data_IF_732248002395
#
_entry.id   IF_732248002395
#
_cell.length_a   1.000
_cell.length_b   1.000
_cell.length_c   1.000
_cell.angle_alpha   90.00
_cell.angle_beta   90.00
_cell.angle_gamma   90.00
#
_symmetry.space_group_name_H-M   'P 1'
#
loop_
_entity.id
_entity.type
_entity.pdbx_description
1 polymer ?
#
# COMPACT_ATOMS: atom_id res chain seq x y z
N UNK A 1 6.52 24.31 38.85
CA UNK A 1 5.46 23.95 38.24
C UNK A 1 5.67 23.12 36.94
N UNK A 2 6.09 22.02 37.43
CA UNK A 2 6.16 20.85 36.47
C UNK A 2 4.68 20.21 35.74
N UNK A 3 4.84 20.88 34.43
CA UNK A 3 4.08 20.33 33.76
C UNK A 3 4.04 19.10 33.29
N UNK A 4 3.27 17.60 33.55
CA UNK A 4 3.74 16.75 33.27
C UNK A 4 2.41 16.31 32.16
N UNK A 5 2.90 16.18 30.57
CA UNK A 5 1.97 15.83 29.52
C UNK A 5 2.39 14.34 29.79
N UNK A 6 1.37 13.44 30.26
CA UNK A 6 0.75 12.82 29.77
C UNK A 6 0.04 12.36 28.46
N UNK A 7 0.80 11.76 27.80
CA UNK A 7 0.10 11.08 26.38
C UNK A 7 0.61 9.67 26.19
N UNK A 8 0.30 9.11 26.49
CA UNK A 8 0.65 7.99 26.96
C UNK A 8 1.10 6.41 25.61
N UNK A 9 2.10 5.87 26.03
CA UNK A 9 2.54 4.80 25.15
C UNK A 9 1.22 4.22 24.46
N UNK A 10 0.19 4.18 24.36
CA UNK A 10 -1.04 3.92 23.87
C UNK A 10 -0.99 4.07 22.54
N UNK A 11 -0.79 5.21 22.08
CA UNK A 11 -1.12 5.75 20.62
C UNK A 11 -0.39 5.66 19.37
N UNK A 12 0.81 5.05 20.09
CA UNK A 12 2.10 4.43 18.97
C UNK A 12 1.94 2.93 19.04
N UNK A 13 1.11 2.39 19.89
CA UNK A 13 0.55 0.72 19.95
C UNK A 13 -0.71 0.21 19.25
N UNK A 14 -1.28 1.81 19.07
CA UNK A 14 -2.72 1.69 18.42
C UNK A 14 -2.57 1.61 17.38
N UNK A 15 -1.65 2.17 16.31
CA UNK A 15 -1.31 1.92 15.05
C UNK A 15 -0.76 0.59 14.68
N UNK A 16 -0.69 -0.23 15.59
CA UNK A 16 0.12 -1.58 15.35
C UNK A 16 -0.95 -2.65 16.17
N UNK A 17 -2.27 -2.11 17.00
CA UNK A 17 -2.79 -3.61 17.29
C UNK A 17 -3.92 -4.09 16.75
N UNK A 18 -4.03 -2.91 15.70
CA UNK A 18 -5.62 -3.51 14.84
C UNK A 18 -5.23 -4.63 13.38
N UNK A 19 -3.96 -5.21 13.73
CA UNK A 19 -3.48 -5.94 12.68
C UNK A 19 -2.93 -7.13 13.23
N UNK A 20 -3.74 -7.46 14.50
CA UNK A 20 -3.15 -9.37 14.82
C UNK A 20 -4.64 -9.93 15.47
N UNK A 21 -4.77 -11.00 14.06
CA UNK A 21 -4.92 -11.64 14.24
C UNK A 21 -5.56 -12.56 12.64
N UNK A 22 -4.58 -13.43 11.88
CA UNK A 22 -4.75 -14.97 11.20
C UNK A 22 -3.34 -15.34 11.06
N UNK A 23 -3.32 -16.47 11.75
CA UNK A 23 -2.13 -17.31 11.18
C UNK A 23 -2.46 -17.83 9.97
N UNK A 24 -1.60 -17.23 8.63
CA UNK A 24 -1.53 -18.41 7.56
C UNK A 24 -0.10 -18.48 7.16
N UNK A 25 0.12 -19.77 6.23
CA UNK A 25 1.53 -19.99 5.95
C UNK A 25 1.71 -19.13 4.38
N UNK A 26 2.95 -18.86 4.09
CA UNK A 26 3.37 -18.11 2.74
C UNK A 26 2.89 -19.23 1.80
N UNK A 27 1.61 -19.17 1.39
CA UNK A 27 1.60 -19.44 -0.53
C UNK A 27 1.30 -18.70 -1.08
N UNK A 28 1.67 -19.41 -1.89
CA UNK A 28 1.40 -18.53 -3.85
C UNK A 28 0.47 -17.50 -3.48
N UNK A 29 0.39 -16.68 -4.49
CA UNK A 29 -1.19 -15.62 -4.59
C UNK A 29 -2.04 -16.72 -5.25
N UNK A 30 -2.19 -17.75 -4.75
CA UNK A 30 -3.39 -19.24 -5.01
C UNK A 30 -4.60 -18.53 -4.56
N UNK A 31 -4.67 -18.12 -3.04
CA UNK A 31 -5.90 -17.96 -3.04
C UNK A 31 -6.27 -17.16 -4.02
N UNK A 32 -5.65 -16.14 -4.38
CA UNK A 32 -6.19 -14.97 -4.90
C UNK A 32 -6.59 -15.12 -6.18
N UNK A 33 -6.21 -16.25 -6.49
CA UNK A 33 -6.56 -16.94 -8.14
C UNK A 33 -7.52 -18.07 -8.56
N UNK A 34 -8.12 -18.54 -7.54
CA UNK A 34 -9.01 -19.36 -6.55
C UNK A 34 -10.21 -18.80 -6.24
N UNK A 35 -11.11 -19.14 -6.52
CA UNK A 35 -12.26 -18.89 -6.48
C UNK A 35 -13.24 -20.16 -6.01
N UNK A 36 -13.86 -19.98 -4.45
CA UNK A 36 -15.08 -21.36 -4.88
C UNK A 36 -16.43 -21.09 -5.42
N UNK A 37 -17.02 -22.02 -5.76
CA UNK A 37 -18.63 -21.27 -6.74
C UNK A 37 -19.49 -20.56 -5.60
N UNK A 38 -19.68 -20.62 -4.33
CA UNK A 38 -20.02 -19.64 -3.92
C UNK A 38 -19.69 -18.20 -3.92
N UNK A 39 -18.21 -17.83 -3.93
CA UNK A 39 -17.37 -17.12 -3.85
C UNK A 39 -17.46 -15.93 -5.50
N UNK A 40 -17.38 -17.07 -6.53
CA UNK A 40 -17.38 -16.78 -7.92
C UNK A 40 -19.57 -16.54 -8.37
N UNK A 41 -20.06 -17.25 -7.38
CA UNK A 41 -21.59 -16.38 -7.41
C UNK A 41 -22.24 -14.99 -6.92
N UNK A 42 -21.21 -14.83 -5.87
CA UNK A 42 -21.21 -13.27 -5.02
C UNK A 42 -20.20 -12.68 -5.52
N UNK A 43 -19.28 -13.02 -6.33
CA UNK A 43 -18.60 -12.28 -7.40
C UNK A 43 -19.89 -11.42 -8.64
N UNK A 44 -19.93 -12.41 -9.74
CA UNK A 44 -20.85 -12.40 -10.72
C UNK A 44 -22.20 -11.61 -9.95
N UNK A 45 -22.55 -11.42 -9.30
CA UNK A 45 -23.89 -10.77 -8.25
C UNK A 45 -23.33 -9.50 -8.34
N UNK A 46 -22.55 -8.95 -7.99
CA UNK A 46 -21.67 -7.92 -7.34
C UNK A 46 -21.21 -7.33 -8.23
N UNK A 47 -20.49 -7.52 -9.67
CA UNK A 47 -20.37 -7.39 -10.92
C UNK A 47 -21.71 -6.62 -11.49
N UNK A 48 -22.93 -7.66 -11.49
CA UNK A 48 -23.95 -7.36 -12.08
C UNK A 48 -24.93 -5.57 -11.82
N UNK A 49 -24.17 -5.67 -10.42
CA UNK A 49 -24.93 -4.26 -9.83
C UNK A 49 -23.88 -2.91 -9.62
N UNK A 50 -22.76 -3.55 -10.19
CA UNK A 50 -21.49 -1.97 -10.15
C UNK A 50 -21.08 -1.86 -11.74
N UNK A 51 -21.14 -2.61 -12.32
CA UNK A 51 -20.23 -2.61 -13.71
C UNK A 51 -20.39 -1.31 -14.44
N UNK A 52 -21.72 -1.22 -14.08
CA UNK A 52 -22.29 -0.02 -15.25
C UNK A 52 -21.77 1.36 -14.35
N UNK A 53 -21.42 1.60 -13.30
CA UNK A 53 -21.28 2.84 -12.75
C UNK A 53 -19.18 2.77 -12.74
N UNK A 54 -18.66 1.88 -12.84
CA UNK A 54 -17.57 2.05 -13.46
C UNK A 54 -16.89 2.92 -14.54
N UNK A 55 -16.28 3.54 -14.31
CA UNK A 55 -15.76 4.73 -15.42
C UNK A 55 -14.61 4.04 -16.35
N UNK A 56 -13.32 3.05 -15.71
CA UNK A 56 -12.53 2.62 -16.37
C UNK A 56 -12.22 1.25 -17.08
N UNK A 57 -11.76 1.08 -18.27
CA UNK A 57 -12.01 -0.18 -18.61
C UNK A 57 -11.37 -1.53 -17.62
N UNK A 58 -10.55 -1.29 -16.87
CA UNK A 58 -9.60 -1.88 -15.35
C UNK A 58 -10.12 -2.64 -14.50
N UNK A 59 -11.47 -1.64 -14.29
CA UNK A 59 -12.15 -1.85 -13.41
C UNK A 59 -13.30 -2.29 -13.66
N UNK A 60 -14.10 -3.14 -14.27
CA UNK A 60 -14.90 -3.88 -15.15
C UNK A 60 -14.37 -5.21 -15.34
N UNK A 61 -12.81 -5.81 -14.85
CA UNK A 61 -12.16 -6.82 -14.47
C UNK A 61 -12.53 -7.51 -13.16
N UNK A 62 -12.79 -8.90 -13.12
CA UNK A 62 -13.36 -9.77 -11.99
C UNK A 62 -12.35 -9.68 -11.26
N UNK A 63 -10.82 -9.25 -11.33
CA UNK A 63 -9.74 -9.15 -10.61
C UNK A 63 -9.62 -7.82 -9.63
N UNK A 64 -10.37 -6.77 -10.25
CA UNK A 64 -10.23 -5.09 -10.09
C UNK A 64 -11.96 -5.37 -8.56
N UNK A 65 -12.25 -6.13 -9.55
CA UNK A 65 -13.75 -6.27 -8.52
C UNK A 65 -13.78 -7.36 -7.16
N UNK A 66 -13.39 -8.30 -7.30
CA UNK A 66 -12.83 -8.97 -6.54
C UNK A 66 -12.26 -8.11 -4.90
N UNK A 67 -11.60 -7.57 -4.84
CA UNK A 67 -10.78 -7.27 -3.78
C UNK A 67 -12.03 -6.18 -2.71
N UNK A 68 -12.66 -5.51 -3.43
CA UNK A 68 -13.79 -5.03 -2.68
C UNK A 68 -14.62 -5.86 -1.86
N UNK A 69 -14.85 -7.43 -2.60
CA UNK A 69 -15.52 -7.85 -1.50
C UNK A 69 -14.48 -8.82 -0.66
N UNK A 70 -13.34 -9.11 -0.39
CA UNK A 70 -12.25 -10.23 0.14
C UNK A 70 -11.92 -9.16 0.93
N UNK A 71 -11.78 -7.87 1.08
CA UNK A 71 -12.20 -6.38 2.11
C UNK A 71 -12.73 -6.34 2.27
N UNK A 72 -14.50 -6.97 2.37
CA UNK A 72 -15.58 -6.57 2.92
C UNK A 72 -16.15 -8.24 3.51
N UNK A 73 -14.97 -8.96 3.81
CA UNK A 73 -15.64 -10.79 3.83
C UNK A 73 -17.18 -11.32 3.02
N UNK A 74 -16.72 -10.76 1.75
CA UNK A 74 -17.88 -11.26 0.93
C UNK A 74 -19.03 -10.66 0.92
N UNK A 75 -19.28 -9.39 2.00
CA UNK A 75 -20.74 -8.56 2.00
C UNK A 75 -20.77 -7.75 0.97
N UNK A 76 -21.85 -8.10 -0.11
CA UNK A 76 -21.82 -7.20 -0.74
C UNK A 76 -21.96 -5.66 -0.80
N UNK A 77 -23.26 -5.44 0.36
CA UNK A 77 -23.41 -3.95 0.42
C UNK A 77 -22.13 -3.41 0.94
N UNK A 78 -21.27 -3.74 1.85
CA UNK A 78 -20.04 -3.58 2.36
C UNK A 78 -19.27 -2.61 1.41
N UNK A 79 -18.88 -3.79 0.45
CA UNK A 79 -18.44 -3.69 -0.55
C UNK A 79 -18.66 -2.84 -2.14
N UNK A 80 -20.21 -2.62 -1.88
CA UNK A 80 -20.51 -1.26 -2.33
C UNK A 80 -20.04 -0.18 -2.32
N UNK A 81 -20.72 -0.08 -0.84
CA UNK A 81 -19.74 1.07 -0.08
C UNK A 81 -18.74 1.79 -0.08
N UNK A 82 -17.88 0.84 0.29
CA UNK A 82 -16.69 1.05 -0.08
C UNK A 82 -16.33 1.46 -1.34
N UNK A 83 -16.71 0.71 -2.32
CA UNK A 83 -16.32 1.01 -3.83
C UNK A 83 -17.13 1.80 -4.02
N UNK A 84 -17.94 2.81 -3.81
CA UNK A 84 -18.29 3.67 -4.10
C UNK A 84 -17.53 5.05 -3.32
N UNK A 85 -17.38 5.10 -2.37
CA UNK A 85 -16.55 5.77 -1.74
C UNK A 85 -15.66 5.80 -2.50
N UNK A 86 -14.56 4.91 -2.85
CA UNK A 86 -13.78 4.51 -3.89
C UNK A 86 -13.62 5.89 -5.25
N UNK A 87 -14.49 5.79 -5.52
CA UNK A 87 -15.26 6.24 -6.90
C UNK A 87 -15.57 7.48 -6.72
N UNK A 88 -16.14 8.06 -5.86
CA UNK A 88 -16.10 9.40 -4.88
C UNK A 88 -14.87 10.30 -4.72
N UNK A 89 -14.02 9.57 -4.10
CA UNK A 89 -12.50 10.17 -3.88
C UNK A 89 -11.85 10.27 -5.34
N UNK A 90 -11.95 9.40 -5.76
CA UNK A 90 -11.25 9.00 -7.38
C UNK A 90 -11.42 10.71 -8.09
N UNK A 91 -12.89 10.56 -7.94
CA UNK A 91 -13.26 12.08 -8.61
C UNK A 91 -12.48 13.20 -8.24
N UNK A 92 -12.98 13.31 -6.41
CA UNK A 92 -12.85 14.36 -6.07
C UNK A 92 -11.40 14.97 -6.32
N UNK A 93 -10.44 13.96 -6.23
CA UNK A 93 -9.46 13.79 -6.26
C UNK A 93 -8.30 14.13 -7.36
N UNK A 94 -9.07 14.01 -8.42
CA UNK A 94 -8.25 13.91 -10.07
C UNK A 94 -7.82 12.67 -10.14
N UNK A 95 -8.45 11.67 -9.71
CA UNK A 95 -6.94 10.32 -9.82
C UNK A 95 -6.64 9.90 -11.05
N UNK A 96 -7.84 9.70 -11.80
CA UNK A 96 -7.61 9.52 -13.26
C UNK A 96 -6.41 10.32 -14.16
N UNK A 97 -5.98 11.15 -13.62
CA UNK A 97 -4.61 12.16 -14.88
C UNK A 97 -3.35 12.07 -13.51
N UNK A 98 -3.61 11.58 -12.65
CA UNK A 98 -2.15 11.51 -11.65
C UNK A 98 -1.51 11.03 -12.31
N UNK A 99 -1.15 9.80 -13.42
CA UNK A 99 -0.07 9.22 -13.95
C UNK A 99 0.14 10.39 -15.09
N UNK A 100 -0.31 11.13 -15.69
CA UNK A 100 0.06 12.41 -16.33
C UNK A 100 0.53 13.58 -15.81
N UNK A 101 0.27 13.81 -14.46
CA UNK A 101 1.02 15.17 -13.84
C UNK A 101 2.67 14.94 -13.76
N UNK A 102 3.52 16.09 -14.22
CA UNK A 102 4.86 15.89 -13.81
C UNK A 102 4.85 15.92 -12.44
N UNK A 103 6.62 15.16 -12.22
CA UNK A 103 6.89 14.86 -10.83
C UNK A 103 7.94 15.19 -10.44
N UNK A 104 9.11 15.94 -11.54
CA UNK A 104 10.14 15.86 -11.27
C UNK A 104 10.56 16.84 -10.50
N UNK A 105 9.54 17.71 -9.61
CA UNK A 105 9.74 18.69 -8.14
C UNK A 105 10.14 18.22 -7.34
N UNK A 106 9.74 16.20 -7.19
CA UNK A 106 9.72 15.76 -6.23
C UNK A 106 10.13 14.14 -6.39
N UNK A 107 10.35 13.89 -7.88
CA UNK A 107 11.39 12.95 -7.78
C UNK A 107 12.72 12.89 -7.31
N UNK A 108 13.46 13.84 -7.60
CA UNK A 108 14.54 14.19 -6.79
C UNK A 108 14.79 14.18 -5.42
N UNK A 109 13.50 14.57 -4.41
CA UNK A 109 13.89 14.65 -3.07
C UNK A 109 13.41 13.18 -2.62
N UNK A 110 12.16 12.79 -3.46
CA UNK A 110 11.28 11.35 -2.51
C UNK A 110 11.41 10.47 -3.83
N UNK A 111 12.87 9.98 -4.19
CA UNK A 111 13.42 8.57 -5.06
C UNK A 111 12.48 7.71 -4.81
N UNK A 112 11.67 7.08 -6.06
CA UNK A 112 10.82 5.98 -6.09
C UNK A 112 11.29 5.32 -7.65
N UNK A 113 11.34 3.74 -7.83
CA UNK A 113 11.77 2.92 -8.55
C UNK A 113 10.83 2.41 -8.38
N UNK A 114 10.33 2.34 -9.81
CA UNK A 114 9.24 0.81 -10.47
C UNK A 114 9.57 -0.11 -11.43
N UNK A 115 10.70 -0.25 -11.95
CA UNK A 115 11.90 -0.97 -12.79
C UNK A 115 11.51 -2.38 -12.68
N UNK A 116 11.52 -2.92 -11.34
CA UNK A 116 11.86 -4.14 -10.73
C UNK A 116 10.70 -5.01 -10.88
N UNK A 117 10.90 -6.75 -10.86
CA UNK A 117 9.97 -7.60 -10.41
C UNK A 117 10.82 -8.33 -9.86
N UNK A 118 10.09 -9.64 -8.94
CA UNK A 118 10.52 -10.09 -7.57
C UNK A 118 10.37 -11.44 -9.22
N UNK A 119 10.71 -12.78 -8.20
CA UNK A 119 10.92 -14.16 -9.43
C UNK A 119 9.33 -14.41 -9.82
N UNK A 120 8.08 -14.01 -9.34
CA UNK A 120 6.80 -14.29 -9.80
C UNK A 120 6.30 -13.44 -10.39
N UNK A 121 7.05 -12.41 -11.16
CA UNK A 121 6.56 -11.50 -11.90
C UNK A 121 5.61 -10.13 -11.27
N UNK A 122 6.11 -10.42 -10.11
CA UNK A 122 5.20 -9.21 -9.07
C UNK A 122 5.74 -7.93 -9.13
N UNK A 123 5.13 -6.87 -9.75
CA UNK A 123 6.11 -5.55 -9.62
C UNK A 123 6.14 -5.02 -8.44
N UNK A 124 7.87 -4.33 -7.84
CA UNK A 124 8.15 -3.81 -7.09
C UNK A 124 8.45 -2.44 -7.16
N UNK A 125 7.95 -2.05 -6.27
CA UNK A 125 8.02 -0.32 -5.57
C UNK A 125 9.00 -0.21 -4.90
N UNK A 126 10.19 0.28 -4.86
CA UNK A 126 11.13 0.98 -4.28
C UNK A 126 11.44 2.05 -3.61
N UNK A 127 11.22 2.12 -2.09
CA UNK A 127 11.21 3.48 -1.63
C UNK A 127 12.70 4.13 -0.74
N UNK A 128 13.59 4.73 -1.13
CA UNK A 128 14.84 4.94 -0.58
C UNK A 128 14.68 6.40 0.83
N UNK A 129 14.31 5.27 1.91
CA UNK A 129 13.67 6.14 3.43
C UNK A 129 14.60 7.30 3.57
N UNK A 130 16.55 7.33 3.39
CA UNK A 130 16.87 7.91 3.63
C UNK A 130 17.11 9.42 3.24
N UNK A 131 17.13 8.93 1.82
CA UNK A 131 16.64 10.50 1.13
C UNK A 131 15.39 11.46 1.74
N UNK A 132 14.42 10.92 2.05
CA UNK A 132 13.29 11.53 1.87
C UNK A 132 12.83 12.39 2.76
N UNK A 133 13.42 13.73 2.81
CA UNK A 133 12.91 14.85 3.93
C UNK A 133 11.41 15.14 4.02
N UNK A 134 10.87 14.57 4.67
CA UNK A 134 9.39 14.76 5.22
C UNK A 134 9.09 15.98 5.65
N UNK A 135 9.97 16.11 6.64
CA UNK A 135 9.87 17.71 7.45
C UNK A 135 10.39 18.63 6.68
N UNK A 136 11.42 19.01 5.86
CA UNK A 136 11.08 19.22 4.75
C UNK A 136 10.27 19.74 4.14
N UNK A 137 9.46 19.11 3.72
CA UNK A 137 8.49 19.16 2.37
C UNK A 137 7.77 19.80 3.45
N UNK A 138 7.71 19.53 5.00
CA UNK A 138 5.96 20.29 5.21
C UNK A 138 6.80 21.81 5.56
N UNK A 139 7.93 21.77 5.85
CA UNK A 139 8.60 23.29 6.35
C UNK A 139 8.31 24.26 5.06
N UNK A 140 8.99 23.64 3.83
CA UNK A 140 8.62 24.34 2.51
C UNK A 140 7.41 24.51 2.25
N UNK A 141 6.29 24.13 2.67
CA UNK A 141 4.56 24.04 2.29
C UNK A 141 4.56 23.31 1.35
N UNK A 142 5.31 22.14 0.88
CA UNK A 142 4.99 20.93 -0.18
C UNK A 142 4.25 19.77 0.45
N UNK A 143 3.57 20.12 1.26
CA UNK A 143 2.89 19.14 2.54
C UNK A 143 2.04 18.32 1.23
N UNK A 144 1.13 19.13 1.04
CA UNK A 144 -0.13 19.09 -0.18
C UNK A 144 0.64 18.27 -1.22
N UNK A 145 1.63 18.45 -2.29
CA UNK A 145 2.46 18.09 -3.19
C UNK A 145 2.79 16.81 -3.37
N UNK A 146 3.10 16.48 -2.13
CA UNK A 146 3.91 15.04 -1.39
C UNK A 146 2.97 14.40 -1.07
N UNK A 147 1.44 14.64 -0.43
CA UNK A 147 0.46 13.82 -0.41
C UNK A 147 -0.05 13.19 -1.66
N UNK A 148 -0.04 14.19 -2.97
CA UNK A 148 -0.37 14.07 -3.97
C UNK A 148 0.36 12.93 -4.43
N UNK A 149 2.24 13.45 -4.55
CA UNK A 149 2.94 12.13 -4.86
C UNK A 149 2.68 11.17 -4.56
N UNK A 150 2.60 10.77 -3.10
CA UNK A 150 2.26 9.54 -2.69
C UNK A 150 1.18 8.70 -3.18
N UNK A 151 0.12 9.13 -3.24
CA UNK A 151 -0.62 8.73 -4.35
C UNK A 151 -0.67 8.31 -5.90
N UNK A 152 0.52 8.99 -6.37
CA UNK A 152 0.90 8.92 -7.55
C UNK A 152 1.55 7.53 -7.63
N UNK A 153 2.54 7.55 -6.92
CA UNK A 153 3.30 6.08 -6.58
C UNK A 153 2.49 4.59 -6.49
N UNK A 154 1.36 4.84 -5.63
CA UNK A 154 0.14 4.06 -5.51
C UNK A 154 -0.41 3.67 -6.64
N UNK A 155 -0.92 4.93 -7.63
CA UNK A 155 -1.56 4.31 -8.97
C UNK A 155 -0.40 3.79 -10.14
N UNK A 156 0.57 4.33 -9.46
CA UNK A 156 2.46 4.07 -10.08
C UNK A 156 2.34 2.71 -10.55
N UNK A 157 1.82 1.86 -9.21
CA UNK A 157 2.55 0.57 -8.83
C UNK A 157 1.20 -0.38 -9.22
N UNK A 158 0.18 -0.04 -9.20
CA UNK A 158 -1.29 -0.44 -9.27
C UNK A 158 -1.21 -0.06 -10.85
N UNK A 159 -1.06 0.05 -11.67
CA UNK A 159 -0.69 0.63 -13.24
C UNK A 159 0.01 -0.76 -13.51
N UNK A 160 1.10 -0.58 -13.08
CA UNK A 160 2.12 -1.61 -13.27
C UNK A 160 1.46 -3.18 -13.33
N UNK A 161 0.96 -3.55 -12.17
CA UNK A 161 -0.16 -4.94 -11.32
C UNK A 161 -0.86 -5.10 -12.55
N UNK A 162 -1.88 -4.08 -13.28
CA UNK A 162 -2.72 -4.34 -14.80
C UNK A 162 -2.08 -4.27 -15.81
N UNK A 163 -0.80 -3.97 -16.03
CA UNK A 163 0.01 -4.23 -17.22
C UNK A 163 0.45 -5.50 -17.26
N UNK A 164 1.32 -6.11 -15.99
CA UNK A 164 1.50 -7.28 -15.99
C UNK A 164 0.14 -8.22 -16.38
N UNK A 165 -1.15 -8.17 -15.54
CA UNK A 165 -1.68 -8.85 -16.00
C UNK A 165 -2.35 -8.79 -17.44
N UNK A 166 -2.48 -7.96 -18.16
CA UNK A 166 -2.89 -7.56 -19.49
C UNK A 166 -1.44 -8.41 -19.95
N UNK A 167 -0.66 -8.67 -19.50
CA UNK A 167 0.41 -9.48 -20.58
C UNK A 167 0.89 -10.76 -20.35
N UNK A 168 -0.67 -11.51 -19.46
CA UNK A 168 -0.82 -12.45 -19.54
C UNK A 168 -0.04 -13.11 -18.18
N UNK A 169 0.34 -12.43 -16.99
CA UNK A 169 1.07 -12.71 -16.25
C UNK A 169 -0.06 -12.99 -14.73
N UNK A 170 0.43 -13.74 -13.81
CA UNK A 170 -0.74 -14.26 -12.85
C UNK A 170 -0.66 -13.61 -11.57
N UNK A 171 -0.53 -12.28 -12.02
CA UNK A 171 0.33 -10.98 -10.64
C UNK A 171 -1.39 -10.39 -10.17
N UNK A 172 -1.78 -10.46 -8.65
CA UNK A 172 -2.79 -9.42 -8.39
C UNK A 172 -1.82 -8.44 -7.28
N UNK A 173 -1.29 -8.51 -7.10
CA UNK A 173 -0.56 -7.63 -5.89
C UNK A 173 0.79 -7.11 -6.62
N UNK A 174 1.55 -5.69 -6.05
CA UNK A 174 2.86 -4.95 -6.32
C UNK A 174 3.08 -5.64 -4.80
N UNK A 175 4.52 -5.57 -4.68
CA UNK A 175 5.74 -5.85 -3.38
C UNK A 175 6.12 -4.16 -3.38
N UNK A 176 6.51 -3.24 -1.69
CA UNK A 176 6.76 -2.17 -1.88
C UNK A 176 7.72 -2.80 -0.76
N UNK A 177 9.07 -2.10 -1.37
CA UNK A 177 10.35 -2.75 -0.50
C UNK A 177 10.60 -0.98 -0.28
N UNK A 178 10.61 -0.82 0.68
CA UNK A 178 11.65 0.66 1.50
C UNK A 178 12.44 0.49 2.50
N UNK A 179 13.60 1.24 1.51
CA UNK A 179 14.87 0.73 2.24
C UNK A 179 15.22 1.69 2.96
N UNK A 180 15.19 1.87 4.91
CA UNK A 180 15.47 2.66 5.49
C UNK A 180 16.98 3.12 5.81
N UNK A 181 17.54 2.54 5.40
CA UNK A 181 18.88 3.18 5.21
C UNK A 181 19.20 4.41 5.75
N UNK A 182 19.74 5.53 6.24
CA UNK A 182 19.71 6.96 6.70
C UNK A 182 18.17 7.48 7.53
N UNK A 183 17.39 6.64 8.02
CA UNK A 183 16.00 6.60 8.74
C UNK A 183 16.74 7.65 9.95
N UNK A 184 16.04 8.87 9.73
CA UNK A 184 16.04 9.29 11.14
C UNK A 184 14.51 9.94 11.75
N UNK A 185 14.47 10.24 12.93
CA UNK A 185 13.20 10.31 13.28
C UNK A 185 13.11 11.90 13.13
N UNK A 186 13.96 12.57 13.13
CA UNK A 186 13.96 14.16 12.87
C UNK A 186 13.51 14.25 11.91
N UNK A 187 13.54 13.95 10.36
CA UNK A 187 13.01 13.81 9.13
C UNK A 187 12.00 13.08 8.71
N UNK A 188 11.80 12.12 9.41
CA UNK A 188 10.44 11.32 8.69
C UNK A 188 9.53 11.22 10.02
N UNK A 189 9.49 11.15 11.12
CA UNK A 189 8.75 10.75 12.52
C UNK A 189 8.69 12.36 13.26
N UNK A 190 8.85 13.41 12.63
CA UNK A 190 8.25 14.37 13.36
C UNK A 190 7.01 14.89 13.55
N UNK A 191 6.51 15.52 14.89
CA UNK A 191 5.29 15.57 14.72
C UNK A 191 4.24 16.07 13.88
N UNK A 192 4.93 17.19 13.24
CA UNK A 192 4.58 17.63 11.76
C UNK A 192 4.15 16.64 10.46
N UNK A 193 5.04 15.68 10.30
CA UNK A 193 5.18 15.14 9.29
C UNK A 193 3.92 13.52 9.63
N UNK A 194 3.34 13.62 10.91
CA UNK A 194 2.44 12.43 11.42
C UNK A 194 1.10 13.02 10.49
N UNK A 195 0.84 13.59 10.00
CA UNK A 195 -0.59 13.60 9.33
C UNK A 195 -0.29 13.36 7.91
N UNK A 196 0.89 13.54 7.14
CA UNK A 196 1.16 12.83 6.01
C UNK A 196 1.40 11.44 6.04
N UNK A 197 1.64 10.89 6.86
CA UNK A 197 1.90 9.32 7.28
C UNK A 197 0.61 8.53 7.28
N UNK A 198 -0.72 9.24 8.45
CA UNK A 198 -1.65 8.73 8.79
C UNK A 198 -2.14 9.08 7.10
N UNK A 199 -2.38 10.19 6.48
CA UNK A 199 -3.33 10.40 5.03
C UNK A 199 -2.83 9.34 4.33
N UNK A 200 -1.30 9.00 4.11
CA UNK A 200 -0.95 8.03 2.98
C UNK A 200 -1.81 6.60 3.69
N UNK A 201 -1.20 6.02 4.41
CA UNK A 201 -1.76 4.90 4.95
C UNK A 201 -3.23 4.97 5.32
N UNK A 202 -4.50 5.65 5.13
CA UNK A 202 -5.68 5.65 5.50
C UNK A 202 -6.02 6.15 4.20
N UNK A 203 -5.59 6.71 2.72
CA UNK A 203 -5.60 6.29 1.43
C UNK A 203 -5.45 5.04 0.96
N UNK A 204 -3.87 4.46 1.31
CA UNK A 204 -4.19 2.96 0.94
C UNK A 204 -4.75 1.74 1.29
N UNK A 205 -5.43 2.20 2.76
CA UNK A 205 -6.81 1.26 3.64
C UNK A 205 -8.15 1.44 3.07
N UNK A 206 -8.39 2.67 2.63
CA UNK A 206 -9.57 3.10 1.96
C UNK A 206 -10.02 3.13 0.55
N UNK A 207 -8.90 3.02 -0.11
CA UNK A 207 -9.50 3.56 -1.10
C UNK A 207 -8.47 2.22 -2.01
N UNK A 208 -7.03 1.42 -1.74
CA UNK A 208 -6.67 0.65 -2.39
C UNK A 208 -6.58 -0.59 -1.44
N UNK A 209 -7.34 -1.35 -1.33
CA UNK A 209 -7.52 -2.68 -0.61
C UNK A 209 -7.10 -3.83 -1.56
N UNK A 210 -6.28 -4.24 -0.76
CA UNK A 210 -5.57 -5.60 -1.56
C UNK A 210 -4.74 -5.52 -2.67
N UNK A 211 -4.23 -4.24 -2.82
CA UNK A 211 -3.13 -4.01 -4.13
C UNK A 211 -1.86 -4.04 -3.57
N UNK A 212 -1.39 -3.66 -2.37
CA UNK A 212 0.10 -4.07 -1.92
C UNK A 212 -0.01 -5.70 -1.53
N UNK A 213 0.54 -6.22 -1.73
CA UNK A 213 0.88 -7.60 -0.81
C UNK A 213 1.41 -7.42 0.16
N UNK A 214 2.78 -6.58 0.45
CA UNK A 214 3.66 -6.60 1.82
C UNK A 214 4.12 -5.29 1.45
N UNK A 215 4.90 -5.15 2.86
CA UNK A 215 5.46 -3.72 2.59
C UNK A 215 6.91 -4.41 3.45
N UNK A 216 8.00 -4.36 2.53
CA UNK A 216 9.14 -5.12 3.27
C UNK A 216 10.01 -3.74 3.70
N UNK A 217 10.81 -3.56 4.57
CA UNK A 217 11.54 -2.38 5.47
C UNK A 217 12.72 -3.51 5.49
N UNK A 218 14.01 -2.84 4.43
CA UNK A 218 15.06 -3.27 5.18
C UNK A 218 16.13 -2.53 5.82
N UNK A 219 17.33 -2.57 6.44
CA UNK A 219 18.29 -1.66 7.11
C UNK A 219 17.68 -0.44 7.77
N UNK A 220 16.54 -1.03 8.94
CA UNK A 220 16.14 -0.42 9.76
C UNK A 220 16.81 0.14 10.70
N UNK A 221 16.98 1.31 11.38
CA UNK A 221 17.60 1.08 12.49
C UNK A 221 17.41 0.51 13.69
N UNK A 222 17.98 0.12 14.47
CA UNK A 222 17.37 -0.03 15.58
C UNK A 222 16.90 0.24 16.49
N UNK A 223 16.15 1.85 16.25
CA UNK A 223 15.11 2.58 17.20
C UNK A 223 13.69 2.22 16.66
N UNK A 224 13.95 2.00 15.45
CA UNK A 224 12.69 1.39 15.00
C UNK A 224 12.33 -0.26 14.79
N UNK A 225 11.30 -0.66 15.68
CA UNK A 225 10.87 -2.01 15.66
C UNK A 225 9.54 -2.46 15.21
N UNK A 226 9.77 -2.76 13.93
CA UNK A 226 7.93 -3.00 13.20
C UNK A 226 7.87 -4.53 13.60
N UNK A 227 6.79 -5.15 13.82
CA UNK A 227 6.52 -7.04 14.30
C UNK A 227 7.07 -7.05 13.32
N UNK A 228 7.54 -8.72 13.32
CA UNK A 228 8.36 -9.29 12.39
C UNK A 228 7.27 -10.20 12.14
N UNK A 229 7.04 -10.75 10.57
CA UNK A 229 6.43 -11.64 9.82
C UNK A 229 7.47 -12.78 9.96
N UNK A 230 7.49 -13.99 10.86
CA UNK A 230 8.96 -15.18 10.46
C UNK A 230 9.04 -15.95 9.44
N UNK A 231 7.77 -15.73 8.27
CA UNK A 231 8.20 -16.43 6.98
C UNK A 231 9.30 -15.27 5.86
N UNK A 232 9.31 -13.92 6.09
CA UNK A 232 10.15 -13.45 5.11
C UNK A 232 11.67 -13.48 4.94
N UNK A 233 12.29 -14.35 6.18
CA UNK A 233 13.41 -14.51 6.16
C UNK A 233 13.83 -15.47 4.58
N UNK A 234 13.31 -16.27 4.45
CA UNK A 234 13.61 -17.67 3.97
C UNK A 234 13.56 -16.93 2.36
N UNK A 235 12.51 -15.91 1.77
CA UNK A 235 12.68 -15.13 0.54
C UNK A 235 13.48 -14.88 -0.04
N UNK A 236 13.99 -14.32 0.98
CA UNK A 236 15.86 -13.25 0.76
C UNK A 236 17.13 -13.76 1.53
N UNK A 237 17.28 -14.53 2.39
CA UNK A 237 18.29 -15.34 3.06
C UNK A 237 18.87 -15.97 1.79
N UNK A 238 17.99 -17.10 0.82
CA UNK A 238 17.97 -17.54 -0.07
C UNK A 238 18.68 -16.32 -1.57
N UNK A 239 18.29 -15.26 -1.13
CA UNK A 239 19.29 -14.17 -1.78
C UNK A 239 20.75 -14.01 -1.72
N UNK A 240 21.04 -14.53 -0.94
CA UNK A 240 22.28 -13.88 -0.18
C UNK A 240 22.52 -12.49 0.83
N UNK A 241 21.50 -12.03 0.89
CA UNK A 241 21.31 -10.88 1.29
C UNK A 241 21.26 -11.31 3.23
N UNK A 242 22.24 -10.89 3.95
CA UNK A 242 22.91 -10.99 5.33
C UNK A 242 22.32 -9.41 6.24
N UNK A 243 20.79 -9.06 5.93
CA UNK A 243 20.60 -7.20 6.60
C UNK A 243 19.15 -7.64 7.13
N UNK A 244 19.28 -6.74 8.35
CA UNK A 244 17.78 -7.00 9.25
C UNK A 244 16.43 -6.46 8.19
N UNK A 245 15.51 -7.37 8.06
CA UNK A 245 14.47 -7.26 7.18
C UNK A 245 13.16 -7.27 8.52
N UNK A 246 12.73 -6.25 8.14
CA UNK A 246 10.80 -6.06 9.00
C UNK A 246 10.16 -5.99 8.01
N UNK A 247 8.98 -6.56 8.25
CA UNK A 247 7.62 -6.56 6.73
C UNK A 247 6.10 -6.54 7.77
N UNK A 248 5.60 -5.99 6.64
CA UNK A 248 4.16 -5.48 7.29
C UNK A 248 2.87 -6.05 6.29
N UNK A 249 2.84 -6.96 6.36
CA UNK A 249 2.04 -7.70 5.85
C UNK A 249 0.23 -6.99 5.79
N UNK A 250 -0.41 -6.53 4.56
CA UNK A 250 -1.35 -6.13 4.44
C UNK A 250 -2.62 -7.04 4.05
N UNK A 251 -3.03 -7.80 5.14
CA UNK A 251 -4.14 -9.02 4.75
C UNK A 251 -5.25 -8.50 4.24
#
# INVERSE_FOLDING_TARGET
>A
MKIQVCMGHHCLLAIIFVLQWNLVLPQVDSKDLHLTFEEKTTLDTFKQQVIHLLPEEFMKSDFYLIRWLRARNWDISDAKTMLFDTLKWRKENKIHSILQENWSDLEQDFPANFESSDKMFRPICTMEMGEWDFRLAVLTGKSQRLNRYLAYIIERYVSDVFKAQAAGRNVTRALVLVDAEGFSLRKHACPLCIPILIRWTVTMEMYYPQFTNEIIIINAPTTVSIPHSPQCYQTFHDSGYKRRIESIWYG
#
